data_IF_869794215700
#
_entry.id   IF_869794215700
#
_cell.length_a   1.000
_cell.length_b   1.000
_cell.length_c   1.000
_cell.angle_alpha   90.00
_cell.angle_beta   90.00
_cell.angle_gamma   90.00
#
_symmetry.space_group_name_H-M   'P 1'
#
loop_
_entity.id
_entity.type
_entity.pdbx_description
1 polymer ?
#
# COMPACT_ATOMS: atom_id res chain seq x y z
N UNK A 1 -5.64 8.14 -31.57
CA UNK A 1 -5.05 8.67 -30.50
C UNK A 1 -5.71 8.28 -28.98
N UNK A 2 -4.25 7.78 -28.35
CA UNK A 2 -5.36 7.38 -26.53
C UNK A 2 -4.39 9.09 -26.22
N UNK A 3 -5.69 9.71 -25.15
CA UNK A 3 -5.04 10.62 -24.51
C UNK A 3 -4.10 10.30 -23.43
N UNK A 4 -2.79 11.15 -23.16
CA UNK A 4 -2.06 10.34 -22.15
C UNK A 4 -1.32 11.55 -21.60
N UNK A 5 -1.73 11.58 -19.85
CA UNK A 5 -0.94 12.35 -19.30
C UNK A 5 0.38 12.69 -18.47
N UNK A 6 1.11 13.37 -18.73
CA UNK A 6 2.67 13.13 -18.28
C UNK A 6 2.52 13.07 -17.19
N UNK A 7 3.35 13.04 -15.88
CA UNK A 7 3.24 13.06 -14.47
C UNK A 7 4.91 13.51 -14.76
N UNK A 8 4.90 14.46 -13.89
CA UNK A 8 6.26 15.03 -13.31
C UNK A 8 6.75 14.26 -12.27
N UNK A 9 6.17 14.25 -11.29
CA UNK A 9 6.74 13.48 -10.07
C UNK A 9 5.68 12.36 -9.29
N UNK A 10 5.60 11.66 -8.40
CA UNK A 10 5.21 10.99 -7.67
C UNK A 10 5.27 11.03 -6.04
N UNK A 11 4.19 11.87 -5.35
CA UNK A 11 4.48 12.08 -3.95
C UNK A 11 4.31 10.79 -3.14
N UNK A 12 5.26 10.12 -2.24
CA UNK A 12 5.76 9.10 -1.62
C UNK A 12 4.42 9.45 -0.21
N UNK A 13 4.17 10.52 -0.05
CA UNK A 13 3.24 10.73 1.60
C UNK A 13 2.72 12.16 1.15
N UNK A 14 1.30 12.18 1.52
CA UNK A 14 0.26 13.35 1.87
C UNK A 14 0.89 14.26 2.66
N UNK A 15 1.61 13.85 3.69
CA UNK A 15 2.55 14.69 4.80
C UNK A 15 3.22 15.97 3.91
N UNK A 16 3.63 15.07 2.64
CA UNK A 16 4.82 15.86 2.06
C UNK A 16 4.20 17.61 1.76
N UNK A 17 2.63 16.93 0.74
CA UNK A 17 2.14 18.14 1.01
C UNK A 17 1.39 19.19 1.87
N UNK A 18 2.82 20.28 2.59
CA UNK A 18 2.25 21.34 3.77
C UNK A 18 2.47 22.25 2.91
N UNK A 19 1.42 23.31 3.50
CA UNK A 19 1.70 24.53 2.90
C UNK A 19 2.83 25.73 2.27
N UNK A 20 3.91 25.24 3.32
CA UNK A 20 5.38 25.44 2.83
C UNK A 20 6.15 25.15 1.26
N UNK A 21 5.92 24.24 1.38
CA UNK A 21 6.10 23.14 0.18
C UNK A 21 5.52 23.28 -1.24
N UNK A 22 4.06 23.62 -1.27
CA UNK A 22 3.56 24.20 -1.69
C UNK A 22 3.64 25.85 -2.35
N UNK A 23 3.96 26.43 -1.32
CA UNK A 23 4.32 27.84 -1.70
C UNK A 23 5.63 27.62 -2.55
N UNK A 24 7.05 27.04 -1.99
CA UNK A 24 7.90 27.02 -2.45
C UNK A 24 8.24 26.00 -4.25
N UNK A 25 6.90 25.86 -4.78
CA UNK A 25 6.48 25.66 -5.86
C UNK A 25 6.57 27.07 -7.25
N UNK A 26 6.36 28.22 -6.47
CA UNK A 26 5.88 29.36 -6.77
C UNK A 26 7.42 29.46 -7.43
N UNK A 27 8.18 29.23 -7.20
CA UNK A 27 9.81 29.52 -7.48
C UNK A 27 10.05 28.63 -8.90
N UNK A 28 9.09 27.94 -9.48
CA UNK A 28 8.62 27.27 -10.78
C UNK A 28 7.89 28.19 -11.76
N UNK A 29 8.00 29.11 -11.51
CA UNK A 29 6.86 30.34 -12.26
C UNK A 29 8.25 31.27 -13.11
N UNK A 30 7.75 31.51 -14.32
CA UNK A 30 6.25 31.69 -14.66
C UNK A 30 5.77 30.41 -15.66
N UNK A 31 4.78 29.90 -15.48
CA UNK A 31 4.47 28.71 -16.20
C UNK A 31 3.71 29.19 -17.35
N UNK A 32 3.67 28.26 -18.52
CA UNK A 32 3.17 28.58 -19.98
C UNK A 32 3.41 27.65 -20.73
N UNK A 33 3.34 27.17 -22.02
CA UNK A 33 3.73 26.59 -22.98
C UNK A 33 4.86 25.87 -23.10
N UNK A 34 6.05 26.70 -22.74
CA UNK A 34 7.52 26.07 -22.64
C UNK A 34 7.86 25.75 -21.64
N UNK A 35 6.89 25.90 -19.99
CA UNK A 35 7.03 25.54 -18.79
C UNK A 35 5.89 25.36 -18.13
N UNK A 36 5.33 24.40 -18.61
CA UNK A 36 3.62 24.01 -17.83
C UNK A 36 4.13 23.53 -16.71
N UNK A 37 2.73 23.70 -15.62
CA UNK A 37 2.77 23.70 -14.01
C UNK A 37 2.75 22.11 -13.94
N UNK A 38 3.57 21.65 -13.17
CA UNK A 38 4.35 20.62 -12.72
C UNK A 38 3.11 19.27 -11.71
N UNK A 39 2.90 18.46 -12.71
CA UNK A 39 1.51 17.41 -12.45
C UNK A 39 2.34 16.69 -11.35
N UNK A 40 1.34 16.34 -10.19
CA UNK A 40 1.73 15.57 -9.22
C UNK A 40 0.98 14.34 -9.31
N UNK A 41 1.62 13.05 -8.75
CA UNK A 41 0.39 12.05 -8.13
C UNK A 41 0.51 11.61 -6.89
N UNK A 42 -0.28 11.08 -6.29
CA UNK A 42 -0.73 10.73 -5.13
C UNK A 42 -1.01 8.96 -5.21
N UNK A 43 -0.63 8.09 -4.78
CA UNK A 43 -1.36 6.46 -5.61
C UNK A 43 -2.01 5.94 -4.19
N UNK A 44 -2.92 5.12 -4.30
CA UNK A 44 -3.92 4.71 -3.65
C UNK A 44 -4.48 5.71 -2.34
N UNK A 45 -5.22 6.82 -2.77
CA UNK A 45 -5.89 7.77 -1.61
C UNK A 45 -7.44 6.77 -1.51
N UNK A 46 -7.53 6.90 0.05
CA UNK A 46 -9.12 6.43 -0.12
C UNK A 46 -10.17 7.74 -0.16
N UNK A 47 -10.95 7.29 -0.86
CA UNK A 47 -11.91 8.33 -1.12
C UNK A 47 -12.85 8.25 0.46
N UNK A 48 -12.49 9.14 0.89
CA UNK A 48 -13.79 9.14 2.09
C UNK A 48 -15.02 10.09 1.94
N UNK A 49 -14.92 11.06 0.74
CA UNK A 49 -15.85 11.35 0.36
C UNK A 49 -15.76 12.23 -1.01
N UNK A 50 -17.36 12.08 -1.90
CA UNK A 50 -17.63 12.86 -3.52
C UNK A 50 -18.60 12.87 -2.83
N UNK A 51 -18.60 14.50 -3.45
CA UNK A 51 -19.53 14.88 -4.10
C UNK A 51 -20.05 16.05 -5.16
N UNK A 52 -20.81 16.12 -5.82
CA UNK A 52 -20.83 16.14 -7.21
C UNK A 52 -21.32 18.38 -6.85
N UNK A 53 -20.64 19.31 -7.34
CA UNK A 53 -20.93 20.73 -6.52
C UNK A 53 -20.72 21.44 -7.85
N UNK A 54 -21.38 22.93 -7.91
CA UNK A 54 -21.09 23.23 -9.11
C UNK A 54 -21.97 23.60 -9.98
N UNK A 55 -23.40 22.89 -9.68
CA UNK A 55 -24.85 22.87 -10.08
C UNK A 55 -24.09 21.24 -11.14
N UNK A 56 -23.81 20.00 -10.16
CA UNK A 56 -23.47 18.91 -10.81
C UNK A 56 -22.25 19.27 -11.89
N UNK A 57 -21.32 19.71 -11.82
CA UNK A 57 -20.85 20.04 -13.07
C UNK A 57 -19.00 19.32 -12.58
N UNK A 58 -18.61 19.67 -10.98
CA UNK A 58 -17.65 19.22 -10.43
C UNK A 58 -17.44 18.45 -9.57
N UNK A 59 -16.77 17.95 -9.34
CA UNK A 59 -16.42 16.77 -8.13
C UNK A 59 -15.31 17.30 -7.31
N UNK A 60 -16.09 17.30 -6.13
CA UNK A 60 -14.98 17.58 -4.86
C UNK A 60 -14.93 16.40 -4.02
N UNK A 61 -13.44 15.89 -3.30
CA UNK A 61 -13.29 14.98 -3.20
C UNK A 61 -12.62 14.97 -1.60
N UNK A 62 -12.77 13.95 -1.11
CA UNK A 62 -11.98 14.24 0.29
C UNK A 62 -11.08 13.09 0.26
N UNK A 63 -10.22 12.90 0.07
CA UNK A 63 -8.92 12.13 0.00
C UNK A 63 -8.35 11.49 1.45
N UNK A 64 -8.04 10.49 1.78
CA UNK A 64 -7.23 9.87 2.92
C UNK A 64 -6.49 8.86 2.17
N UNK A 65 -4.74 8.83 3.31
CA UNK A 65 -4.06 7.94 3.16
C UNK A 65 -3.01 8.01 4.57
N UNK A 66 -2.41 6.91 5.18
CA UNK A 66 -1.71 7.49 6.33
C UNK A 66 -2.60 8.13 7.28
N UNK A 67 -3.53 8.68 7.57
CA UNK A 67 -3.82 9.58 8.87
C UNK A 67 -4.21 10.67 8.13
N UNK A 68 -3.78 11.16 7.15
CA UNK A 68 -3.37 12.56 6.21
C UNK A 68 -4.78 12.77 5.25
N UNK A 69 -5.72 13.81 5.74
CA UNK A 69 -6.96 13.98 4.84
C UNK A 69 -6.83 15.62 3.55
N UNK A 70 -6.88 15.49 2.76
CA UNK A 70 -6.79 16.62 1.29
C UNK A 70 -7.79 16.67 0.93
N UNK A 71 -8.28 17.96 0.58
CA UNK A 71 -9.39 17.97 0.00
C UNK A 71 -9.05 18.13 -1.45
N UNK A 72 -10.19 17.84 -2.36
CA UNK A 72 -9.82 17.47 -3.67
C UNK A 72 -10.67 17.86 -5.06
N UNK A 73 -10.72 18.92 -5.95
CA UNK A 73 -11.74 19.43 -6.68
C UNK A 73 -11.18 18.95 -8.14
N UNK A 74 -12.15 18.17 -8.85
CA UNK A 74 -11.94 18.28 -10.10
C UNK A 74 -12.73 18.29 -11.01
N UNK A 75 -12.29 19.47 -11.93
CA UNK A 75 -13.41 20.35 -12.37
C UNK A 75 -13.82 19.64 -13.82
N UNK A 76 -15.13 19.73 -14.48
CA UNK A 76 -15.63 19.30 -15.55
C UNK A 76 -15.66 17.59 -15.12
N UNK A 77 -16.06 17.27 -14.48
CA UNK A 77 -15.88 15.71 -13.70
C UNK A 77 -17.09 15.62 -12.74
N UNK A 78 -17.92 14.29 -12.98
CA UNK A 78 -18.95 14.01 -11.51
C UNK A 78 -18.55 12.63 -11.34
N UNK A 79 -18.72 12.10 -9.78
CA UNK A 79 -18.60 10.83 -9.44
C UNK A 79 -19.04 9.82 -10.08
N UNK A 80 -20.67 10.13 -10.98
CA UNK A 80 -20.76 8.90 -11.82
C UNK A 80 -20.78 8.73 -12.91
N UNK A 81 -20.00 10.02 -13.73
CA UNK A 81 -18.82 9.65 -14.99
C UNK A 81 -17.15 9.05 -14.47
N UNK A 82 -16.86 9.06 -13.31
CA UNK A 82 -16.01 8.50 -12.92
C UNK A 82 -16.12 7.11 -12.04
N UNK A 83 -17.54 7.15 -11.93
CA UNK A 83 -17.34 5.44 -11.08
C UNK A 83 -16.80 5.39 -9.58
N UNK A 84 -16.85 6.94 -9.07
CA UNK A 84 -16.29 7.08 -7.59
C UNK A 84 -17.01 7.19 -6.60
N UNK A 85 -16.57 6.22 -5.54
CA UNK A 85 -17.76 6.19 -4.32
C UNK A 85 -17.00 6.14 -3.13
N UNK A 86 -17.43 7.12 -1.97
CA UNK A 86 -16.75 6.91 -0.53
C UNK A 86 -16.56 4.96 -0.66
N UNK A 87 -15.56 5.20 -0.25
CA UNK A 87 -14.98 3.47 0.44
C UNK A 87 -13.87 2.92 -0.87
N UNK A 88 -14.01 3.58 -1.98
CA UNK A 88 -12.79 3.55 -3.04
C UNK A 88 -11.61 3.75 -2.47
N UNK A 89 -10.63 3.86 -3.90
CA UNK A 89 -9.02 3.59 -3.61
C UNK A 89 -8.80 4.26 -5.19
N UNK A 90 -8.44 5.20 -5.23
CA UNK A 90 -8.07 6.07 -6.24
C UNK A 90 -6.19 6.25 -6.23
N UNK A 91 -5.70 6.31 -7.47
CA UNK A 91 -4.57 7.11 -8.21
C UNK A 91 -5.06 8.62 -8.33
N UNK A 92 -4.20 9.54 -7.89
CA UNK A 92 -4.77 10.90 -8.04
C UNK A 92 -3.43 11.69 -8.92
N UNK A 93 -3.86 12.01 -10.00
CA UNK A 93 -2.71 13.44 -10.52
C UNK A 93 -3.46 14.55 -10.59
N UNK A 94 -2.55 15.54 -9.58
CA UNK A 94 -3.42 16.81 -9.56
C UNK A 94 -2.05 17.98 -9.61
N UNK A 95 -2.56 19.12 -9.75
CA UNK A 95 -1.60 20.20 -9.26
C UNK A 95 -1.95 20.23 -7.90
N UNK A 96 -1.01 20.66 -6.79
CA UNK A 96 -0.90 21.10 -5.61
C UNK A 96 -1.30 22.90 -5.50
N UNK A 97 -2.30 22.84 -4.69
CA UNK A 97 -2.70 24.09 -4.78
C UNK A 97 -3.11 24.93 -3.13
N UNK A 98 -2.92 25.94 -2.81
CA UNK A 98 -3.34 27.15 -1.65
C UNK A 98 -4.59 27.15 -1.76
N UNK A 99 -5.75 26.55 -0.95
CA UNK A 99 -7.32 27.38 -0.93
C UNK A 99 -7.16 28.28 0.24
N UNK A 100 -7.41 29.07 -0.03
CA UNK A 100 -7.87 30.31 1.23
C UNK A 100 -9.57 30.59 1.48
N UNK A 101 -9.92 29.89 2.47
CA UNK A 101 -11.83 30.67 2.57
C UNK A 101 -11.59 30.84 4.07
N UNK A 102 -12.59 32.03 4.15
CA UNK A 102 -12.49 32.80 5.30
C UNK A 102 -11.59 32.60 6.53
N UNK A 103 -10.26 32.77 5.67
CA UNK A 103 -9.07 33.23 6.49
C UNK A 103 -8.02 31.84 6.87
N UNK A 104 -8.90 31.02 6.50
CA UNK A 104 -8.11 29.51 6.52
C UNK A 104 -7.72 29.01 5.28
N UNK A 105 -6.16 28.78 5.56
CA UNK A 105 -5.50 28.44 4.31
C UNK A 105 -5.10 27.05 4.57
N UNK A 106 -5.63 26.13 3.39
CA UNK A 106 -5.15 24.61 3.76
C UNK A 106 -4.74 24.45 1.93
N UNK A 107 -4.06 23.07 2.00
CA UNK A 107 -3.26 22.55 0.67
C UNK A 107 -5.01 21.50 0.11
N UNK A 108 -5.04 21.89 -0.92
CA UNK A 108 -6.27 21.31 -2.12
C UNK A 108 -5.57 21.00 -3.69
N UNK A 109 -6.11 19.66 -3.60
CA UNK A 109 -5.79 19.22 -4.89
C UNK A 109 -6.39 19.66 -5.75
N UNK A 110 -5.60 20.09 -6.85
CA UNK A 110 -6.75 20.53 -8.50
C UNK A 110 -6.77 19.47 -8.93
N UNK A 111 -7.26 18.70 -9.17
CA UNK A 111 -7.71 17.00 -9.71
C UNK A 111 -7.36 17.04 -11.16
N UNK A 112 -6.44 16.92 -11.89
CA UNK A 112 -6.12 16.58 -13.22
C UNK A 112 -6.64 15.68 -13.51
N UNK A 113 -6.63 14.09 -13.52
CA UNK A 113 -7.16 12.93 -13.34
C UNK A 113 -7.04 11.86 -12.24
N UNK A 114 -7.80 10.84 -12.41
CA UNK A 114 -7.95 10.12 -11.72
C UNK A 114 -8.48 8.06 -12.01
N UNK A 115 -7.68 7.41 -11.65
CA UNK A 115 -7.80 6.13 -11.87
C UNK A 115 -8.19 4.91 -10.48
N UNK A 116 -8.90 4.10 -10.51
CA UNK A 116 -8.88 3.15 -9.61
C UNK A 116 -7.80 2.47 -9.08
N UNK A 117 -7.29 2.70 -7.95
CA UNK A 117 -6.31 2.14 -7.48
C UNK A 117 -6.44 0.52 -6.97
N UNK A 118 -5.17 -0.02 -6.90
CA UNK A 118 -5.42 -1.57 -6.12
C UNK A 118 -6.24 -1.30 -4.74
N UNK A 119 -6.35 -2.35 -4.69
CA UNK A 119 -7.06 -2.46 -2.82
C UNK A 119 -5.67 -2.89 -2.30
N UNK A 120 -5.87 -2.59 -1.12
CA UNK A 120 -5.01 -2.95 0.37
C UNK A 120 -4.45 -4.10 -0.17
N UNK A 121 -5.11 -5.01 -0.21
CA UNK A 121 -4.76 -6.23 -0.37
C UNK A 121 -3.91 -6.63 -1.44
N UNK A 122 -4.75 -6.10 -2.79
CA UNK A 122 -4.01 -6.49 -4.10
C UNK A 122 -2.33 -5.37 -4.17
N UNK A 123 -2.36 -4.48 -3.28
CA UNK A 123 -1.55 -3.63 -3.30
C UNK A 123 -0.23 -4.51 -2.05
N UNK A 124 -0.53 -4.91 -1.41
CA UNK A 124 0.10 -6.04 -0.28
C UNK A 124 0.78 -7.27 -1.64
N UNK A 125 0.12 -8.08 -1.93
CA UNK A 125 0.23 -8.65 -3.27
C UNK A 125 1.28 -8.53 -4.10
N UNK A 126 0.73 -7.48 -4.63
CA UNK A 126 2.12 -6.89 -5.95
C UNK A 126 3.32 -6.63 -4.81
N UNK A 127 3.29 -6.12 -4.22
CA UNK A 127 4.83 -5.51 -3.21
C UNK A 127 5.43 -7.07 -2.75
N UNK A 128 4.61 -8.51 -1.99
CA UNK A 128 5.12 -9.63 -2.22
C UNK A 128 5.42 -9.99 -3.76
N UNK A 129 4.76 -9.93 -4.74
CA UNK A 129 5.35 -10.70 -5.85
C UNK A 129 6.46 -10.06 -6.28
N UNK A 130 6.88 -8.35 -6.15
CA UNK A 130 8.08 -7.58 -6.93
C UNK A 130 9.32 -8.02 -5.55
N UNK A 131 8.82 -8.83 -4.87
CA UNK A 131 9.95 -8.79 -3.46
C UNK A 131 10.29 -10.45 -4.27
N UNK A 132 9.24 -11.64 -4.62
CA UNK A 132 9.67 -12.45 -4.97
C UNK A 132 10.63 -12.86 -6.35
N UNK A 133 10.10 -11.82 -7.42
CA UNK A 133 11.00 -11.55 -8.80
C UNK A 133 12.04 -10.63 -8.60
N UNK A 134 12.68 -10.75 -7.51
CA UNK A 134 14.06 -10.29 -7.35
C UNK A 134 14.25 -8.40 -7.25
N UNK A 135 13.08 -7.69 -7.67
CA UNK A 135 13.19 -6.68 -7.30
C UNK A 135 13.43 -5.26 -6.27
N UNK A 136 13.65 -4.41 -6.15
CA UNK A 136 14.20 -3.56 -5.01
C UNK A 136 12.68 -2.74 -4.56
N UNK A 137 12.59 -2.68 -3.65
CA UNK A 137 11.08 -2.11 -2.53
C UNK A 137 11.90 -0.71 -2.03
N UNK A 138 10.97 0.12 -1.85
CA UNK A 138 11.68 1.40 -1.44
C UNK A 138 11.42 1.39 0.25
N UNK A 139 12.21 1.56 0.88
CA UNK A 139 12.30 1.59 2.71
C UNK A 139 10.79 1.40 3.07
N UNK A 140 9.82 1.97 2.60
CA UNK A 140 8.61 1.83 3.11
C UNK A 140 7.59 0.74 2.84
N UNK A 141 8.35 0.39 1.67
CA UNK A 141 7.05 -0.86 0.88
C UNK A 141 7.88 -2.06 1.69
N UNK A 142 9.50 -1.98 2.09
CA UNK A 142 10.22 -3.49 2.74
C UNK A 142 9.70 -3.02 4.18
N UNK A 143 9.14 -1.81 4.75
CA UNK A 143 8.80 -1.72 5.95
C UNK A 143 7.42 -2.72 6.54
N UNK A 144 6.40 -2.61 5.01
CA UNK A 144 5.14 -2.68 5.43
C UNK A 144 5.11 -4.75 5.50
N UNK A 145 6.23 -4.87 4.76
CA UNK A 145 6.11 -6.60 4.87
C UNK A 145 7.14 -7.15 5.83
N UNK A 146 7.50 -6.20 6.48
CA UNK A 146 8.32 -6.71 7.56
C UNK A 146 7.45 -7.20 8.80
N UNK A 147 7.85 -8.52 9.02
CA UNK A 147 6.75 -9.63 9.42
C UNK A 147 7.32 -9.32 11.42
N UNK A 148 6.38 -8.57 12.44
CA UNK A 148 7.09 -8.55 13.91
C UNK A 148 7.25 -9.84 14.58
N UNK A 149 7.87 -9.63 15.29
CA UNK A 149 8.22 -10.68 16.36
C UNK A 149 7.13 -12.07 16.77
N UNK A 150 6.37 -10.73 17.38
CA UNK A 150 4.49 -11.43 17.35
C UNK A 150 4.34 -12.65 16.41
N UNK A 151 4.37 -11.71 15.50
CA UNK A 151 3.60 -12.63 13.91
C UNK A 151 4.43 -14.06 13.71
N UNK A 152 6.10 -13.58 13.66
CA UNK A 152 6.82 -15.44 13.54
C UNK A 152 6.01 -16.18 14.54
N UNK A 153 6.30 -15.92 16.17
CA UNK A 153 5.85 -16.65 17.31
C UNK A 153 4.33 -16.92 16.68
N UNK A 154 3.51 -16.32 15.97
CA UNK A 154 2.31 -16.45 15.89
C UNK A 154 1.53 -17.57 15.09
N UNK A 155 2.81 -17.48 13.69
CA UNK A 155 2.51 -18.38 12.94
C UNK A 155 3.40 -19.46 13.26
N UNK A 156 4.42 -19.61 13.92
CA UNK A 156 4.78 -20.70 14.32
C UNK A 156 4.01 -21.74 15.88
N UNK A 157 3.41 -21.00 16.23
CA UNK A 157 2.55 -21.91 17.33
C UNK A 157 1.59 -22.57 16.48
N UNK A 158 0.96 -21.63 15.36
CA UNK A 158 -0.22 -21.97 14.67
C UNK A 158 0.16 -23.13 14.07
N UNK A 159 1.18 -23.34 13.24
CA UNK A 159 1.19 -24.28 12.54
C UNK A 159 1.42 -25.53 13.65
N UNK A 160 2.14 -25.93 14.60
CA UNK A 160 2.48 -26.51 15.63
C UNK A 160 1.21 -27.05 15.98
N UNK A 161 -0.20 -26.21 16.28
CA UNK A 161 -1.55 -26.44 16.86
C UNK A 161 -2.58 -27.11 15.94
N UNK A 162 -2.44 -27.10 14.79
CA UNK A 162 -2.86 -26.83 13.56
C UNK A 162 -2.47 -28.14 12.72
N UNK A 163 -1.19 -28.74 12.67
CA UNK A 163 -0.15 -29.96 11.86
C UNK A 163 -0.04 -30.96 12.71
N UNK A 164 -1.45 -31.42 13.59
CA UNK A 164 -0.35 -32.20 14.46
C UNK A 164 0.20 -33.73 13.60
N UNK A 165 -0.25 -34.14 12.47
CA UNK A 165 0.18 -34.75 11.36
C UNK A 165 1.42 -34.68 10.25
N UNK A 166 1.83 -33.49 10.97
CA UNK A 166 2.73 -32.82 9.97
C UNK A 166 2.63 -31.99 8.72
N UNK A 167 1.16 -31.91 8.19
CA UNK A 167 0.91 -31.39 7.02
C UNK A 167 -0.23 -30.51 7.30
N UNK A 168 -0.32 -29.56 7.17
CA UNK A 168 -1.40 -28.32 6.75
C UNK A 168 -1.27 -27.80 5.16
N UNK A 169 -3.17 -27.81 5.01
CA UNK A 169 -3.08 -27.22 3.54
C UNK A 169 -4.27 -26.39 3.80
N UNK A 170 -3.87 -24.95 3.27
CA UNK A 170 -5.01 -23.85 3.74
C UNK A 170 -3.86 -22.64 2.83
N UNK A 171 -4.91 -21.70 2.24
CA UNK A 171 -4.94 -20.46 1.83
C UNK A 171 -3.69 -19.66 2.48
N UNK A 172 -3.19 -18.57 1.97
CA UNK A 172 -2.36 -17.17 2.50
C UNK A 172 -3.13 -16.43 3.56
N UNK A 173 -4.87 -16.48 2.99
CA UNK A 173 -5.72 -15.60 3.87
C UNK A 173 -5.99 -16.41 5.17
N UNK A 174 -6.52 -17.66 4.49
CA UNK A 174 -6.97 -19.01 5.88
C UNK A 174 -6.13 -18.76 7.22
N UNK A 175 -4.84 -18.92 6.97
CA UNK A 175 -3.87 -18.93 7.97
C UNK A 175 -3.76 -17.86 8.45
N UNK A 176 -3.88 -16.72 7.74
CA UNK A 176 -3.08 -15.48 8.42
C UNK A 176 -4.42 -15.23 9.31
N UNK A 177 -5.72 -15.50 8.95
CA UNK A 177 -6.79 -15.00 9.68
C UNK A 177 -7.22 -16.30 10.84
N UNK A 178 -6.40 -17.33 10.65
CA UNK A 178 -6.77 -18.26 11.70
C UNK A 178 -5.36 -17.70 12.84
N UNK A 179 -4.22 -17.60 12.12
CA UNK A 179 -3.36 -16.88 13.85
C UNK A 179 -3.63 -15.52 14.24
N UNK A 180 -4.67 -14.63 13.18
CA UNK A 180 -5.16 -13.29 13.91
C UNK A 180 -5.92 -13.52 14.99
N UNK A 181 -7.16 -14.59 15.04
CA UNK A 181 -8.15 -14.93 15.61
C UNK A 181 -7.81 -15.17 16.88
N UNK A 182 -6.34 -16.08 16.58
CA UNK A 182 -6.18 -17.11 17.89
C UNK A 182 -5.11 -16.61 18.75
N UNK A 183 -4.46 -15.60 18.29
CA UNK A 183 -3.36 -14.93 18.69
C UNK A 183 -3.36 -13.49 19.29
N UNK A 184 -4.41 -12.30 18.54
CA UNK A 184 -4.94 -11.16 18.87
C UNK A 184 -4.10 -10.40 18.00
N UNK A 185 -3.60 -11.04 17.06
CA UNK A 185 -2.46 -10.32 15.80
C UNK A 185 -3.47 -10.02 14.62
N UNK A 186 -2.52 -8.71 14.10
CA UNK A 186 -3.15 -8.22 12.67
C UNK A 186 -3.42 -8.91 11.95
N UNK A 187 -4.60 -9.51 10.64
CA UNK A 187 -4.47 -9.92 9.50
C UNK A 187 -3.79 -9.28 8.40
N UNK A 188 -2.86 -10.41 8.08
CA UNK A 188 -1.59 -9.66 7.23
C UNK A 188 -1.46 -11.00 6.37
N UNK A 189 -1.77 -11.34 4.86
CA UNK A 189 -2.15 -12.58 4.01
C UNK A 189 -0.12 -12.11 3.57
N UNK A 190 0.64 -11.05 3.46
CA UNK A 190 1.49 -11.17 2.93
C UNK A 190 2.54 -11.20 4.04
N UNK A 191 2.59 -10.78 4.73
CA UNK A 191 3.28 -10.84 6.27
C UNK A 191 3.33 -12.58 6.63
N UNK A 192 2.14 -12.91 6.45
CA UNK A 192 2.11 -14.66 6.44
C UNK A 192 2.85 -15.05 5.92
N UNK A 193 2.61 -14.96 4.62
CA UNK A 193 3.56 -15.96 3.41
C UNK A 193 5.29 -15.50 3.62
N UNK A 194 5.42 -14.48 4.28
CA UNK A 194 6.85 -14.25 4.81
C UNK A 194 7.36 -14.91 5.30
N UNK A 195 6.49 -15.11 6.66
CA UNK A 195 6.94 -15.69 7.78
C UNK A 195 7.66 -17.45 7.25
N UNK A 196 6.32 -18.23 6.74
CA UNK A 196 6.21 -19.57 5.71
C UNK A 196 7.91 -19.36 5.66
N UNK A 197 8.19 -18.56 4.22
CA UNK A 197 9.14 -18.55 3.39
C UNK A 197 10.42 -18.31 4.10
N UNK A 198 10.24 -17.24 5.47
CA UNK A 198 11.98 -17.34 5.96
C UNK A 198 11.46 -18.90 7.18
N UNK A 199 10.32 -19.40 7.13
CA UNK A 199 10.83 -20.84 8.49
C UNK A 199 11.11 -22.07 7.06
N UNK A 200 10.63 -22.17 6.21
CA UNK A 200 10.74 -22.99 4.93
C UNK A 200 12.76 -22.72 4.51
N UNK A 201 13.08 -21.94 4.21
CA UNK A 201 14.37 -21.10 4.48
C UNK A 201 15.46 -21.43 5.60
N UNK A 202 14.86 -20.98 6.49
CA UNK A 202 15.51 -21.73 7.65
C UNK A 202 15.37 -23.50 8.31
N UNK A 203 14.80 -24.20 7.41
CA UNK A 203 14.26 -25.82 7.55
C UNK A 203 13.46 -25.84 8.71
N UNK A 204 12.68 -25.30 8.97
CA UNK A 204 11.28 -25.11 9.74
C UNK A 204 10.50 -26.02 9.28
N UNK A 205 10.19 -25.45 8.44
CA UNK A 205 9.15 -26.57 7.56
C UNK A 205 10.02 -26.39 6.11
N UNK A 206 8.87 -27.26 5.51
CA UNK A 206 9.03 -27.54 3.73
C UNK A 206 7.58 -26.85 3.72
N UNK A 207 7.86 -25.73 2.23
CA UNK A 207 6.43 -24.78 1.85
C UNK A 207 6.56 -24.96 0.78
N UNK A 208 5.19 -25.98 0.48
CA UNK A 208 4.95 -25.98 -1.47
C UNK A 208 3.75 -25.25 -1.65
N UNK A 209 4.00 -24.78 -2.88
CA UNK A 209 2.84 -23.61 -3.18
C UNK A 209 2.16 -23.91 -4.54
N UNK A 210 0.43 -24.17 -4.58
CA UNK A 210 -0.16 -24.74 -5.71
C UNK A 210 -1.04 -23.68 -6.23
N UNK A 211 -1.17 -22.93 -6.72
CA UNK A 211 -1.76 -21.61 -6.94
C UNK A 211 -2.16 -21.21 -6.02
N UNK A 212 -2.94 -21.30 -5.41
CA UNK A 212 -3.73 -20.31 -4.04
C UNK A 212 -3.92 -21.10 -2.49
N UNK A 213 -3.33 -22.42 -2.63
CA UNK A 213 -2.86 -23.31 -1.53
C UNK A 213 -1.74 -23.60 -1.15
N UNK A 214 -1.52 -23.07 0.26
CA UNK A 214 -0.44 -23.77 0.54
C UNK A 214 -0.20 -24.74 1.50
N UNK A 215 0.89 -25.95 1.20
CA UNK A 215 1.01 -26.69 1.72
C UNK A 215 2.14 -26.99 2.51
N UNK A 216 2.00 -26.78 3.78
CA UNK A 216 2.97 -26.77 5.06
C UNK A 216 3.08 -28.09 5.24
N UNK A 217 4.60 -28.52 5.48
CA UNK A 217 4.98 -29.60 6.74
C UNK A 217 5.79 -29.38 7.86
N UNK A 218 5.69 -29.61 8.67
CA UNK A 218 6.31 -29.43 10.04
C UNK A 218 7.74 -30.35 9.42
N UNK A 219 9.11 -29.25 9.73
CA UNK A 219 10.15 -30.60 10.26
C UNK A 219 10.79 -29.97 11.87
N UNK A 220 10.92 -31.31 11.87
CA UNK A 220 11.18 -31.42 13.89
C UNK A 220 13.15 -30.83 13.68
N UNK A 221 13.00 -29.33 13.99
CA UNK A 221 14.86 -29.16 13.69
C UNK A 221 15.50 -29.50 15.04
N UNK A 222 16.65 -30.28 14.99
CA UNK A 222 17.07 -30.45 16.58
C UNK A 222 17.71 -28.77 17.13
N UNK A 223 17.19 -28.42 18.05
CA UNK A 223 17.21 -27.22 18.57
C UNK A 223 16.72 -25.76 18.25
N UNK A 224 17.40 -24.84 18.71
CA UNK A 224 17.24 -23.22 18.44
C UNK A 224 17.62 -22.90 17.21
N UNK A 225 16.84 -22.81 16.09
CA UNK A 225 16.96 -22.15 14.83
C UNK A 225 16.97 -20.83 14.63
N UNK A 226 18.12 -20.22 14.05
CA UNK A 226 18.37 -18.30 13.91
C UNK A 226 17.81 -17.88 12.40
N UNK A 227 16.52 -17.40 12.77
CA UNK A 227 15.57 -17.22 11.48
C UNK A 227 16.43 -15.79 10.64
N UNK A 228 17.78 -15.07 11.53
CA UNK A 228 18.31 -14.10 10.12
C UNK A 228 19.26 -15.03 9.39
N UNK A 229 19.66 -16.16 9.49
CA UNK A 229 19.81 -16.70 8.50
C UNK A 229 19.32 -16.93 7.06
N UNK A 230 17.91 -16.23 6.97
CA UNK A 230 17.09 -16.04 5.68
C UNK A 230 17.73 -15.18 5.15
N UNK A 231 17.92 -15.30 3.46
CA UNK A 231 18.10 -14.44 2.43
C UNK A 231 16.66 -13.35 2.59
N UNK A 232 15.31 -13.90 2.44
CA UNK A 232 14.44 -13.13 2.66
C UNK A 232 14.26 -12.43 3.66
N UNK A 233 14.62 -12.73 4.81
CA UNK A 233 14.72 -11.58 5.92
C UNK A 233 15.84 -10.39 5.99
N UNK A 234 16.76 -10.71 5.62
CA UNK A 234 18.13 -10.16 5.33
C UNK A 234 17.81 -8.78 4.32
N UNK A 235 17.29 -9.45 3.58
CA UNK A 235 16.99 -8.33 2.73
C UNK A 235 15.73 -7.28 2.52
N UNK A 236 14.82 -7.82 3.16
CA UNK A 236 13.82 -6.95 3.72
C UNK A 236 14.14 -6.21 4.49
N UNK A 237 15.50 -6.64 6.04
CA UNK A 237 15.73 -6.09 6.61
C UNK A 237 16.87 -5.19 6.11
N UNK A 238 17.72 -4.85 5.14
CA UNK A 238 18.28 -3.85 4.07
C UNK A 238 18.03 -3.10 3.55
N UNK A 239 16.45 -3.59 2.95
CA UNK A 239 15.88 -2.23 2.54
C UNK A 239 15.15 -1.50 3.28
N UNK A 240 14.28 -1.88 4.40
CA UNK A 240 14.13 -1.66 5.47
C UNK A 240 14.57 -0.17 6.32
N UNK A 241 15.97 -0.07 6.18
CA UNK A 241 16.63 0.60 6.61
C UNK A 241 16.90 1.95 5.69
#
# INVERSE_FOLDING_TARGET
>A
MVSVLEVDAEIDHPDLLTLGEVEALAALEPHGAGNPRPVFTLSGMAVTTAADVGGGRHLKLRLQRDGRALDGIFFSATAAQYDISPGDRVDVAFYPQINEFRGIRSVQLLVADLRPALTRAQAEQALYEKLLGGENLSSRQARSLLPSRAEFAGVWRYLQAHAPGGRLEASACRLSRGVACTYGLPEAPCRTLICLSVLDECGLICLERRADILSVRMLQPSGKVDLERSATLRRLRAMAE
#
